data_IF_585629635420
#
_entry.id   IF_585629635420
#
_cell.length_a   1.000
_cell.length_b   1.000
_cell.length_c   1.000
_cell.angle_alpha   90.00
_cell.angle_beta   90.00
_cell.angle_gamma   90.00
#
_symmetry.space_group_name_H-M   'P 1'
#
loop_
_entity.id
_entity.type
_entity.pdbx_description
1 polymer ?
#
# COMPACT_ATOMS: atom_id res chain seq x y z
N UNK A 1 24.27 -19.51 42.73
CA UNK A 1 23.27 -18.59 43.15
C UNK A 1 23.75 -16.93 41.76
N UNK A 2 24.89 -17.07 41.99
CA UNK A 2 25.55 -16.55 40.74
C UNK A 2 25.78 -16.56 39.14
N UNK A 3 25.60 -17.90 38.96
CA UNK A 3 25.20 -17.98 37.30
C UNK A 3 24.23 -17.98 36.83
N UNK A 4 22.93 -18.33 37.76
CA UNK A 4 21.64 -18.64 37.69
C UNK A 4 21.19 -16.79 37.03
N UNK A 5 21.84 -16.21 37.89
CA UNK A 5 21.69 -14.91 37.66
C UNK A 5 22.26 -13.34 36.16
N UNK A 6 23.23 -14.54 36.12
CA UNK A 6 24.33 -14.31 34.82
C UNK A 6 23.31 -14.83 33.59
N UNK A 7 22.78 -16.05 33.60
CA UNK A 7 21.94 -16.00 32.66
C UNK A 7 20.42 -15.67 32.44
N UNK A 8 20.47 -15.10 33.36
CA UNK A 8 18.58 -14.17 33.59
C UNK A 8 19.37 -13.04 32.66
N UNK A 9 20.50 -12.18 33.36
CA UNK A 9 20.25 -10.79 32.66
C UNK A 9 21.20 -10.92 31.27
N UNK A 10 21.74 -11.86 30.84
CA UNK A 10 21.87 -12.59 29.15
C UNK A 10 20.52 -12.73 28.83
N UNK A 11 19.53 -13.23 29.03
CA UNK A 11 18.21 -13.23 28.29
C UNK A 11 17.46 -12.24 28.23
N UNK A 12 17.69 -10.64 29.62
CA UNK A 12 16.98 -10.03 29.32
C UNK A 12 17.38 -8.78 28.30
N UNK A 13 19.12 -8.94 27.95
CA UNK A 13 19.58 -7.68 26.59
C UNK A 13 19.47 -8.38 25.94
N UNK A 14 19.57 -10.24 25.81
CA UNK A 14 18.78 -10.81 24.47
C UNK A 14 17.31 -10.29 24.07
N UNK A 15 16.50 -9.93 24.70
CA UNK A 15 15.09 -9.79 24.42
C UNK A 15 14.59 -8.22 24.30
N UNK A 16 15.68 -7.58 24.79
CA UNK A 16 15.78 -6.33 24.70
C UNK A 16 16.44 -5.61 22.99
N UNK A 17 17.55 -6.42 22.82
CA UNK A 17 18.07 -6.44 21.71
C UNK A 17 17.12 -6.49 20.32
N UNK A 18 16.14 -6.68 20.29
CA UNK A 18 14.80 -6.85 18.92
C UNK A 18 13.58 -6.20 18.43
N UNK A 19 14.21 -5.11 19.33
CA UNK A 19 13.27 -3.91 19.08
C UNK A 19 13.56 -2.90 19.03
N UNK A 20 13.76 -2.24 17.56
CA UNK A 20 14.36 -0.65 16.88
C UNK A 20 15.16 -1.93 16.37
N UNK A 21 15.02 -2.05 15.38
CA UNK A 21 15.58 -1.58 13.76
C UNK A 21 14.23 -1.48 13.07
N UNK A 22 13.93 -0.34 13.27
CA UNK A 22 12.78 -0.11 12.54
C UNK A 22 13.13 0.23 10.89
N UNK A 23 13.21 -0.69 9.98
CA UNK A 23 13.42 -0.45 9.13
C UNK A 23 12.88 0.61 7.85
N UNK A 24 13.39 1.62 8.05
CA UNK A 24 12.88 2.76 7.39
C UNK A 24 12.79 2.19 5.50
N UNK A 25 11.49 2.10 5.49
CA UNK A 25 10.72 1.80 4.54
C UNK A 25 10.10 3.12 3.89
N UNK A 26 10.63 3.89 3.70
CA UNK A 26 9.91 5.56 3.95
C UNK A 26 10.89 6.06 2.64
N UNK A 27 11.84 5.66 1.84
CA UNK A 27 12.36 6.34 0.71
C UNK A 27 12.07 5.58 -0.34
N UNK A 28 11.23 5.57 -1.22
CA UNK A 28 10.83 5.53 -2.39
C UNK A 28 9.43 6.42 -2.76
N UNK A 29 9.52 7.52 -1.45
CA UNK A 29 8.89 8.55 -2.86
C UNK A 29 9.55 8.99 -3.89
N UNK A 30 8.54 8.59 -4.98
CA UNK A 30 8.75 8.40 -6.48
C UNK A 30 8.86 10.19 -6.74
N UNK A 31 10.25 10.54 -6.81
CA UNK A 31 10.37 12.00 -7.14
C UNK A 31 10.33 12.06 -8.70
N UNK A 32 9.30 11.54 -9.46
CA UNK A 32 9.18 12.12 -10.57
C UNK A 32 7.96 13.00 -10.43
N UNK A 33 8.20 14.02 -9.35
CA UNK A 33 6.89 15.09 -9.32
C UNK A 33 7.20 16.29 -10.47
N UNK A 34 8.79 16.46 -10.74
CA UNK A 34 9.19 17.79 -11.59
C UNK A 34 9.06 17.53 -12.91
N UNK A 35 7.99 16.41 -13.62
CA UNK A 35 8.33 16.13 -15.30
C UNK A 35 6.69 16.35 -15.69
N UNK A 36 5.15 16.56 -15.35
CA UNK A 36 4.67 16.82 -15.31
C UNK A 36 3.99 17.93 -16.21
N UNK A 37 4.93 18.90 -16.75
CA UNK A 37 4.90 20.03 -17.51
C UNK A 37 5.32 20.10 -18.44
N UNK A 38 4.14 19.49 -19.28
CA UNK A 38 3.89 19.88 -20.88
C UNK A 38 3.93 21.10 -20.86
N UNK A 39 5.19 22.46 -21.74
CA UNK A 39 5.17 23.30 -21.97
C UNK A 39 4.37 24.18 -21.98
N UNK A 40 2.80 23.75 -22.52
CA UNK A 40 1.82 24.43 -21.33
C UNK A 40 0.85 24.81 -20.43
N UNK A 41 1.70 24.32 -19.24
CA UNK A 41 1.50 24.14 -18.07
C UNK A 41 -0.14 24.06 -17.40
N UNK A 42 -0.93 23.31 -18.50
CA UNK A 42 -2.13 23.20 -18.29
C UNK A 42 -2.21 21.41 -18.25
N UNK A 43 -2.27 21.01 -16.66
CA UNK A 43 -2.69 19.51 -16.91
C UNK A 43 -3.70 19.48 -17.59
N UNK A 44 -4.11 18.31 -18.43
CA UNK A 44 -5.43 17.81 -19.62
C UNK A 44 -6.31 17.31 -18.53
N UNK A 45 -7.77 17.16 -18.59
CA UNK A 45 -8.73 16.66 -17.91
C UNK A 45 -8.58 15.41 -17.58
N UNK A 46 -8.26 14.84 -16.20
CA UNK A 46 -8.10 13.46 -16.25
C UNK A 46 -9.34 12.41 -16.30
N UNK A 47 -8.66 11.11 -16.61
CA UNK A 47 -9.73 10.13 -16.75
C UNK A 47 -9.01 8.90 -16.35
N UNK A 48 -10.38 7.93 -16.08
CA UNK A 48 -10.48 6.69 -15.35
C UNK A 48 -11.29 5.74 -16.28
N UNK A 49 -10.66 4.50 -16.74
CA UNK A 49 -11.65 4.07 -16.31
C UNK A 49 -11.28 2.50 -15.93
N UNK A 50 -12.63 1.95 -14.83
CA UNK A 50 -12.14 1.19 -14.07
C UNK A 50 -13.58 -0.14 -14.23
N UNK A 51 -13.29 -0.93 -14.56
CA UNK A 51 -13.76 -2.65 -14.48
C UNK A 51 -13.68 -3.50 -13.63
N UNK A 52 -14.88 -3.69 -12.77
CA UNK A 52 -15.32 -4.55 -11.92
C UNK A 52 -16.47 -5.74 -12.44
N UNK A 53 -15.33 -7.54 -12.35
CA UNK A 53 -16.15 -8.23 -12.85
C UNK A 53 -16.37 -9.33 -11.85
N UNK A 54 -17.74 -9.84 -11.60
CA UNK A 54 -18.00 -10.13 -10.59
C UNK A 54 -18.62 -12.13 -11.13
N UNK A 55 -19.01 -12.37 -12.12
CA UNK A 55 -19.59 -13.41 -13.10
C UNK A 55 -18.44 -13.46 -14.43
N UNK A 56 -17.67 -15.08 -14.16
CA UNK A 56 -17.23 -15.04 -15.20
C UNK A 56 -17.54 -16.46 -15.57
N UNK A 57 -18.04 -16.19 -17.29
CA UNK A 57 -18.05 -17.61 -17.95
C UNK A 57 -17.71 -18.70 -17.72
N UNK A 58 -15.96 -19.08 -17.54
CA UNK A 58 -15.31 -19.80 -17.22
C UNK A 58 -15.64 -20.80 -16.24
N UNK A 59 -16.24 -21.86 -16.06
CA UNK A 59 -16.48 -22.46 -15.04
C UNK A 59 -15.22 -22.91 -14.20
N UNK A 60 -14.10 -22.50 -14.72
CA UNK A 60 -12.56 -22.76 -13.60
C UNK A 60 -12.31 -21.46 -13.22
N UNK A 61 -13.08 -20.23 -13.41
CA UNK A 61 -13.01 -19.52 -12.44
C UNK A 61 -13.96 -18.93 -12.06
N UNK A 62 -13.78 -18.73 -10.73
CA UNK A 62 -14.96 -18.56 -9.14
C UNK A 62 -15.49 -17.11 -9.32
N UNK A 63 -16.50 -16.98 -9.30
CA UNK A 63 -17.35 -15.76 -9.40
C UNK A 63 -16.13 -15.10 -7.74
N UNK A 64 -16.20 -13.74 -8.70
CA UNK A 64 -16.13 -12.97 -7.16
C UNK A 64 -17.26 -12.07 -6.50
N UNK A 65 -17.65 -11.83 -5.41
CA UNK A 65 -18.72 -11.21 -4.92
C UNK A 65 -18.44 -9.70 -5.14
N UNK A 66 -17.67 -8.86 -4.68
CA UNK A 66 -16.85 -7.24 -4.25
C UNK A 66 -16.23 -6.63 -5.38
N UNK A 67 -16.08 -6.93 -6.65
CA UNK A 67 -15.20 -6.36 -7.26
C UNK A 67 -15.87 -5.16 -8.45
N UNK A 68 -17.43 -5.54 -8.25
CA UNK A 68 -17.98 -4.31 -8.58
C UNK A 68 -18.26 -3.23 -7.47
N UNK A 69 -18.20 -3.35 -6.48
CA UNK A 69 -18.50 -2.53 -5.45
C UNK A 69 -16.76 -1.95 -4.71
N UNK A 70 -15.87 -3.01 -5.24
CA UNK A 70 -14.30 -2.13 -5.16
C UNK A 70 -14.47 -1.35 -6.03
N UNK A 71 -14.62 -1.20 -7.42
CA UNK A 71 -15.10 -0.61 -8.60
C UNK A 71 -15.36 0.75 -8.36
N UNK A 72 -16.45 0.83 -7.60
CA UNK A 72 -16.85 1.76 -7.64
C UNK A 72 -16.33 2.68 -6.21
N UNK A 73 -15.85 2.28 -5.21
CA UNK A 73 -15.64 2.88 -4.31
C UNK A 73 -14.04 3.66 -4.80
N UNK A 74 -13.71 2.64 -5.56
CA UNK A 74 -11.80 3.28 -6.01
C UNK A 74 -12.85 4.62 -7.22
N UNK A 75 -13.35 4.36 -7.85
CA UNK A 75 -14.51 5.91 -8.67
C UNK A 75 -14.67 6.93 -7.92
N UNK A 76 -15.03 6.69 -6.16
CA UNK A 76 -15.62 7.21 -5.62
C UNK A 76 -14.56 8.68 -5.01
N UNK A 77 -13.00 7.63 -4.69
CA UNK A 77 -12.06 8.21 -3.94
C UNK A 77 -11.09 8.58 -5.75
N UNK A 78 -11.27 8.57 -6.80
CA UNK A 78 -10.40 9.16 -7.76
C UNK A 78 -10.72 10.37 -7.67
N UNK A 79 -12.85 10.72 -8.25
CA UNK A 79 -13.56 11.73 -8.22
C UNK A 79 -12.78 12.73 -7.28
N UNK A 80 -12.92 11.94 -6.26
CA UNK A 80 -13.35 12.98 -4.80
C UNK A 80 -11.79 13.55 -4.11
N UNK A 81 -10.97 12.69 -4.52
CA UNK A 81 -9.66 12.79 -3.33
C UNK A 81 -8.51 13.21 -4.42
N UNK A 82 -8.71 12.72 -5.40
CA UNK A 82 -7.32 12.93 -6.79
C UNK A 82 -7.87 13.54 -8.42
N UNK A 83 -9.20 14.30 -8.18
CA UNK A 83 -9.34 14.92 -9.79
C UNK A 83 -9.50 14.45 -10.41
N UNK A 84 -9.76 13.33 -10.81
CA UNK A 84 -10.33 12.21 -11.37
C UNK A 84 -11.66 12.44 -12.21
#
# INVERSE_FOLDING_TARGET
MKKTIFCVAALIVFSLGSMSVAWDDGDRALRVVADLSHDSGKLGTYRALIIGINDYEDKKIPDLKTAINDARAMAEVLREKYGF
#
